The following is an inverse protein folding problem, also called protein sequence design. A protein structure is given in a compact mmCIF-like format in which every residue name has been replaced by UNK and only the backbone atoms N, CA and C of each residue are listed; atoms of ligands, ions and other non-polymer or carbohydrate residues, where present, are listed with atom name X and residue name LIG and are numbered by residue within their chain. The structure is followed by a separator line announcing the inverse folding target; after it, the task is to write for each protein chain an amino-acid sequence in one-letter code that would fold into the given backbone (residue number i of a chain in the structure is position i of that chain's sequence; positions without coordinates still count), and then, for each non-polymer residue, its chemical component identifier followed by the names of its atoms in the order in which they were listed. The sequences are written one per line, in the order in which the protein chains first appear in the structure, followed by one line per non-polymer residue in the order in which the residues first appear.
data_IF_448233624923
#
_entry.id   IF_448233624923
#
_cell.length_a   1.000
_cell.length_b   1.000
_cell.length_c   1.000
_cell.angle_alpha   90.00
_cell.angle_beta   90.00
_cell.angle_gamma   90.00
#
_symmetry.space_group_name_H-M   'P 1'
#
loop_
_entity.id
_entity.type
_entity.pdbx_description
1 polymer ?
#
# COMPACT_ATOMS: atom_id res chain seq x y z
N UNK A 1 66.58 -42.82 -11.33
CA UNK A 1 65.42 -41.82 -10.11
C UNK A 1 65.85 -40.27 -10.65
N UNK A 2 66.32 -39.32 -11.46
CA UNK A 2 66.08 -37.90 -11.20
C UNK A 2 64.53 -37.66 -11.99
N UNK A 3 63.82 -38.61 -12.65
CA UNK A 3 62.85 -38.14 -13.83
C UNK A 3 61.70 -37.81 -13.26
N UNK A 4 61.58 -39.12 -12.19
CA UNK A 4 60.12 -39.05 -10.98
C UNK A 4 60.20 -37.82 -10.25
N UNK A 5 61.32 -37.55 -9.63
CA UNK A 5 61.35 -36.30 -9.02
C UNK A 5 60.98 -35.14 -9.52
N UNK A 6 61.47 -34.67 -10.72
CA UNK A 6 61.15 -33.82 -11.72
C UNK A 6 59.75 -33.63 -11.81
N UNK A 7 58.55 -34.88 -12.33
CA UNK A 7 57.32 -34.81 -12.50
C UNK A 7 56.43 -34.10 -11.25
N UNK A 8 57.34 -35.30 -9.49
CA UNK A 8 56.45 -34.74 -8.48
C UNK A 8 56.61 -32.86 -8.44
N UNK A 9 58.00 -32.29 -8.86
CA UNK A 9 57.92 -31.20 -8.58
C UNK A 9 57.15 -30.76 -9.14
N UNK A 10 56.93 -30.46 -10.56
CA UNK A 10 55.60 -29.92 -11.57
C UNK A 10 54.61 -30.04 -10.71
N UNK A 11 54.29 -31.17 -10.44
CA UNK A 11 53.00 -31.43 -9.64
C UNK A 11 52.81 -30.54 -8.82
N UNK A 12 53.61 -30.30 -7.94
CA UNK A 12 53.74 -29.36 -6.94
C UNK A 12 53.31 -28.07 -7.24
N UNK A 13 54.24 -27.78 -8.08
CA UNK A 13 53.99 -26.28 -8.99
C UNK A 13 52.91 -25.97 -9.19
N UNK A 14 52.49 -26.87 -9.75
CA UNK A 14 50.89 -26.80 -10.61
C UNK A 14 49.79 -26.74 -9.58
N UNK A 15 50.25 -27.83 -8.37
CA UNK A 15 48.74 -27.53 -7.28
C UNK A 15 49.28 -25.98 -6.50
N UNK A 16 50.03 -25.95 -6.11
CA UNK A 16 50.46 -24.42 -5.39
C UNK A 16 49.82 -22.80 -6.54
N UNK A 17 49.88 -23.31 -7.59
CA UNK A 17 49.22 -22.13 -8.84
C UNK A 17 48.11 -22.06 -8.49
N UNK A 18 47.58 -24.04 -8.40
CA UNK A 18 46.00 -23.79 -8.84
C UNK A 18 45.48 -23.24 -7.17
N UNK A 19 45.92 -23.63 -6.09
CA UNK A 19 45.33 -23.34 -4.68
C UNK A 19 45.50 -21.76 -4.27
N UNK A 20 46.54 -20.89 -5.01
CA UNK A 20 46.41 -19.58 -4.82
C UNK A 20 45.37 -19.20 -5.88
N UNK A 21 44.88 -19.57 -6.73
CA UNK A 21 43.88 -19.06 -7.95
C UNK A 21 42.53 -19.20 -7.21
N UNK A 22 42.38 -20.25 -5.97
CA UNK A 22 41.25 -21.04 -5.36
C UNK A 22 40.82 -19.91 -4.43
N UNK A 23 42.56 -19.55 -3.69
CA UNK A 23 41.97 -18.65 -2.40
C UNK A 23 41.51 -17.15 -2.98
N UNK A 24 42.47 -16.63 -4.29
CA UNK A 24 42.03 -15.67 -4.82
C UNK A 24 40.12 -15.41 -4.88
N UNK A 25 39.83 -16.40 -5.72
CA UNK A 25 38.36 -16.66 -6.16
C UNK A 25 37.54 -16.77 -5.01
N UNK A 26 37.88 -17.81 -3.65
CA UNK A 26 37.29 -17.68 -2.32
C UNK A 26 37.38 -16.53 -1.57
N UNK A 27 38.38 -15.18 -1.84
CA UNK A 27 38.23 -13.93 -1.08
C UNK A 27 36.96 -13.26 -1.95
N UNK A 28 37.17 -13.37 -3.20
CA UNK A 28 36.35 -12.82 -4.02
C UNK A 28 34.71 -12.97 -3.55
N UNK A 29 34.61 -13.99 -3.99
CA UNK A 29 33.31 -14.42 -3.81
C UNK A 29 33.24 -14.14 -1.93
N UNK A 30 33.75 -13.79 -1.06
CA UNK A 30 33.09 -14.12 0.45
C UNK A 30 32.64 -11.94 0.19
N UNK A 31 33.94 -11.72 -0.37
CA UNK A 31 33.62 -9.84 -0.18
C UNK A 31 31.82 -9.68 -1.07
N UNK A 32 31.65 -10.57 -2.43
CA UNK A 32 30.46 -10.48 -2.86
C UNK A 32 29.34 -10.94 -2.14
N UNK A 33 29.52 -11.95 -1.15
CA UNK A 33 28.31 -12.52 -0.09
C UNK A 33 28.06 -10.89 0.98
N UNK A 34 29.10 -10.51 1.07
CA UNK A 34 28.87 -10.03 2.30
C UNK A 34 28.24 -8.28 1.89
N UNK A 35 28.66 -7.83 0.20
CA UNK A 35 27.35 -7.20 -0.23
C UNK A 35 26.28 -7.22 -0.10
N UNK A 36 25.95 -8.80 -1.22
CA UNK A 36 23.97 -8.91 -1.01
C UNK A 36 23.82 -9.38 0.11
N UNK A 37 24.54 -9.32 0.91
CA UNK A 37 23.36 -9.36 2.64
C UNK A 37 23.49 -8.35 3.21
N UNK A 38 24.07 -7.21 2.82
CA UNK A 38 23.73 -5.56 3.12
C UNK A 38 22.85 -5.44 2.29
N UNK A 39 22.97 -5.64 1.09
CA UNK A 39 21.59 -4.99 -0.14
C UNK A 39 20.55 -6.08 0.29
N UNK A 40 20.55 -7.02 0.89
CA UNK A 40 19.17 -7.92 1.57
C UNK A 40 18.40 -7.28 2.55
N UNK A 41 19.58 -6.99 3.85
CA UNK A 41 18.91 -5.91 4.74
C UNK A 41 18.34 -4.90 4.10
N UNK A 42 18.74 -3.60 3.38
CA UNK A 42 18.65 -2.52 2.94
C UNK A 42 16.78 -3.24 2.39
N UNK A 43 16.35 -4.00 0.99
CA UNK A 43 15.58 -4.25 0.76
C UNK A 43 14.58 -4.72 1.81
N UNK A 44 14.50 -5.55 2.62
CA UNK A 44 13.88 -5.94 3.69
C UNK A 44 13.41 -4.61 4.71
N UNK A 45 14.32 -3.71 5.27
CA UNK A 45 14.05 -2.30 5.95
C UNK A 45 12.97 -1.60 5.25
N UNK A 46 12.96 -1.51 3.84
CA UNK A 46 12.10 -1.01 2.69
C UNK A 46 10.71 -1.63 2.38
N UNK A 47 11.22 -3.19 2.29
CA UNK A 47 9.27 -3.66 2.43
C UNK A 47 8.47 -3.20 3.65
N UNK A 48 9.37 -3.45 4.98
CA UNK A 48 8.68 -3.30 5.96
C UNK A 48 8.25 -2.00 5.85
N UNK A 49 8.85 -0.82 5.52
CA UNK A 49 8.17 0.67 5.48
C UNK A 49 7.08 0.57 4.41
N UNK A 50 7.10 -0.16 3.01
CA UNK A 50 6.14 0.31 2.00
C UNK A 50 4.70 -0.34 2.76
N UNK A 51 4.87 -1.87 4.01
CA UNK A 51 3.83 -2.42 3.81
C UNK A 51 3.08 -1.79 5.41
N UNK A 52 3.87 -0.84 5.92
CA UNK A 52 3.32 -0.40 6.96
C UNK A 52 2.44 1.12 6.25
N UNK A 53 3.13 1.54 5.37
CA UNK A 53 2.57 2.51 4.29
C UNK A 53 1.23 2.31 3.81
N UNK A 54 1.40 1.12 3.38
CA UNK A 54 -0.17 0.54 2.15
C UNK A 54 -0.59 0.23 3.49
N UNK A 55 -0.74 -0.24 4.76
CA UNK A 55 -2.06 -0.24 5.86
C UNK A 55 -2.43 0.78 6.62
N UNK A 56 -1.92 1.61 6.45
CA UNK A 56 -1.91 3.34 6.96
C UNK A 56 -3.03 3.80 5.95
N UNK A 57 -3.00 3.23 4.40
CA UNK A 57 -3.76 4.02 3.17
C UNK A 57 -4.58 3.23 2.91
N UNK A 58 -4.98 2.04 3.27
CA UNK A 58 -6.12 1.25 2.87
C UNK A 58 -7.46 1.79 3.25
N UNK A 59 -8.45 1.77 2.28
CA UNK A 59 -9.63 2.54 2.02
C UNK A 59 -10.03 1.75 2.48
N UNK A 60 -11.02 2.30 3.53
CA UNK A 60 -12.17 1.32 4.56
C UNK A 60 -13.19 1.03 3.34
N UNK A 61 -13.22 -0.45 3.60
CA UNK A 61 -13.89 -1.14 2.58
C UNK A 61 -15.24 -0.45 2.63
N UNK A 62 -16.09 -0.06 1.56
CA UNK A 62 -17.45 0.42 2.26
C UNK A 62 -18.74 -0.18 2.22
N UNK A 63 -18.73 -0.86 3.42
CA UNK A 63 -20.11 -1.04 4.32
C UNK A 63 -21.20 -0.25 3.08
N UNK A 64 -22.05 -0.90 2.56
CA UNK A 64 -23.06 -0.79 2.13
C UNK A 64 -23.75 0.78 1.67
N UNK A 65 -22.95 1.03 0.60
CA UNK A 65 -23.78 2.45 0.06
C UNK A 65 -25.45 2.50 0.04
N UNK A 66 -25.63 3.13 0.93
CA UNK A 66 -27.39 3.94 1.29
C UNK A 66 -26.81 5.12 0.69
N UNK A 67 -27.62 5.77 -0.31
CA UNK A 67 -27.70 6.80 -1.09
C UNK A 67 -27.86 8.32 -0.09
N UNK A 68 -28.29 8.15 0.74
CA UNK A 68 -27.96 9.03 2.21
C UNK A 68 -26.65 9.32 2.66
N UNK A 69 -25.88 8.75 2.50
CA UNK A 69 -24.38 9.03 3.30
C UNK A 69 -23.44 9.71 2.34
N UNK A 70 -24.33 9.96 0.93
CA UNK A 70 -23.13 10.65 -0.17
C UNK A 70 -23.85 12.37 -0.15
N UNK A 71 -24.87 12.71 1.07
CA UNK A 71 -25.23 14.13 0.89
C UNK A 71 -24.55 14.94 1.39
N UNK A 72 -24.04 15.79 0.91
CA UNK A 72 -23.00 16.85 1.70
C UNK A 72 -24.15 18.13 1.72
N UNK A 73 -23.88 18.70 2.96
CA UNK A 73 -24.70 20.13 3.36
C UNK A 73 -23.34 21.50 2.39
N UNK A 74 -24.16 22.38 1.85
CA UNK A 74 -23.37 23.06 0.80
C UNK A 74 -23.34 24.15 1.98
N UNK A 75 -23.85 24.20 2.84
CA UNK A 75 -23.31 25.38 3.89
C UNK A 75 -22.53 25.28 4.71
N UNK A 76 -21.99 24.08 5.16
CA UNK A 76 -20.90 23.87 6.16
C UNK A 76 -20.48 22.25 6.31
N UNK A 77 -20.66 21.53 5.12
CA UNK A 77 -19.80 20.57 4.28
C UNK A 77 -20.45 19.64 5.66
N UNK A 78 -21.12 19.15 6.44
CA UNK A 78 -21.84 17.96 6.90
C UNK A 78 -22.68 16.95 6.30
N UNK A 79 -22.31 15.56 6.56
CA UNK A 79 -22.58 14.33 5.20
C UNK A 79 -23.16 13.78 6.49
N UNK A 80 -24.31 12.56 5.41
CA UNK A 80 -24.80 11.94 5.79
C UNK A 80 -25.99 12.10 6.89
N UNK A 81 -25.73 11.48 8.12
CA UNK A 81 -26.55 11.30 9.30
C UNK A 81 -27.15 12.71 9.74
N UNK A 82 -26.17 13.90 9.41
CA UNK A 82 -26.68 15.36 9.72
C UNK A 82 -27.30 15.90 9.12
N UNK A 83 -28.09 15.25 8.20
CA UNK A 83 -28.75 15.59 6.97
C UNK A 83 -30.16 14.90 7.36
N UNK A 84 -31.31 15.63 7.16
CA UNK A 84 -32.76 15.14 7.12
C UNK A 84 -33.42 15.49 5.98
N UNK A 85 -34.27 13.89 5.19
CA UNK A 85 -34.87 14.31 4.48
C UNK A 85 -36.27 15.16 4.94
N UNK A 86 -37.05 15.88 4.88
CA UNK A 86 -38.45 16.48 5.31
C UNK A 86 -38.98 17.05 3.98
N UNK A 87 -40.59 17.07 4.15
CA UNK A 87 -41.70 17.49 3.01
C UNK A 87 -41.33 18.77 3.11
N UNK A 88 -41.43 19.40 2.16
CA UNK A 88 -41.41 21.01 1.92
C UNK A 88 -43.23 21.53 1.79
N UNK A 89 -43.03 21.82 2.21
CA UNK A 89 -45.09 22.13 2.38
C UNK A 89 -45.12 23.73 1.81
N UNK A 90 -44.23 24.08 1.72
CA UNK A 90 -44.26 25.61 0.95
C UNK A 90 -44.78 25.86 -0.54
N UNK A 91 -44.94 24.82 -1.59
CA UNK A 91 -45.47 24.38 -2.57
C UNK A 91 -46.12 22.80 -2.52
N UNK A 92 -48.18 23.19 -2.94
CA UNK A 92 -48.37 21.89 -3.45
C UNK A 92 -47.95 21.47 -5.06
N UNK A 93 -47.50 19.93 -5.28
CA UNK A 93 -47.20 19.34 -6.26
C UNK A 93 -48.15 19.06 -6.81
N UNK A 94 -49.32 18.39 -6.06
CA UNK A 94 -50.54 18.16 -6.76
C UNK A 94 -50.97 17.19 -5.45
N UNK A 95 -52.75 16.75 -5.98
CA UNK A 95 -53.36 16.28 -4.66
C UNK A 95 -53.67 14.65 -5.69
N UNK A 96 -53.50 13.54 -4.39
CA UNK A 96 -53.60 12.28 -4.89
C UNK A 96 -55.09 11.83 -4.00
N UNK A 97 -56.13 12.02 -5.17
CA UNK A 97 -57.66 12.14 -4.06
C UNK A 97 -57.91 13.00 -3.62
N UNK A 98 -58.08 13.36 -2.34
CA UNK A 98 -57.96 14.52 -1.15
C UNK A 98 -57.51 15.06 -0.80
N UNK A 99 -55.89 14.27 -0.61
CA UNK A 99 -54.52 14.80 0.34
C UNK A 99 -53.30 15.38 -1.16
N UNK A 100 -53.04 16.83 -0.28
CA UNK A 100 -52.05 17.29 -0.98
C UNK A 100 -50.54 16.75 -1.25
N UNK A 101 -50.41 16.59 -2.19
CA UNK A 101 -48.65 15.81 -2.21
C UNK A 101 -47.36 17.06 -2.22
N UNK A 102 -46.58 16.91 -1.49
CA UNK A 102 -45.53 17.92 -1.10
C UNK A 102 -43.77 17.76 -1.82
N UNK A 103 -43.07 18.48 -2.16
CA UNK A 103 -41.74 18.10 -2.60
C UNK A 103 -40.98 17.15 -1.28
N UNK A 104 -39.96 16.84 -1.47
CA UNK A 104 -39.17 16.53 -0.16
C UNK A 104 -37.16 17.56 -0.33
N UNK A 105 -37.44 18.31 0.76
CA UNK A 105 -36.20 19.04 0.95
C UNK A 105 -35.24 18.17 1.70
N UNK A 106 -33.59 18.28 1.94
CA UNK A 106 -32.76 18.19 2.63
C UNK A 106 -32.37 19.10 3.41
N UNK A 107 -32.25 19.04 4.81
CA UNK A 107 -31.95 19.84 6.00
C UNK A 107 -31.03 19.22 6.95
N UNK A 108 -30.04 20.42 7.13
CA UNK A 108 -28.61 19.97 7.44
C UNK A 108 -28.83 20.40 9.68
N UNK A 109 -28.84 18.89 9.82
CA UNK A 109 -29.35 19.41 11.81
C UNK A 109 -28.24 20.39 12.42
N UNK A 110 -27.27 20.50 11.55
CA UNK A 110 -25.88 21.28 12.56
C UNK A 110 -25.82 22.57 12.42
N UNK A 111 -26.53 23.03 10.85
CA UNK A 111 -26.35 24.61 10.73
C UNK A 111 -27.70 25.03 10.10
N UNK A 112 -28.82 24.05 9.87
CA UNK A 112 -30.36 24.71 9.69
C UNK A 112 -30.58 24.86 8.08
N UNK A 113 -29.64 24.62 7.87
CA UNK A 113 -29.59 24.92 5.91
C UNK A 113 -30.06 23.88 5.23
N UNK A 114 -31.30 24.21 4.64
CA UNK A 114 -32.41 23.45 3.88
C UNK A 114 -32.05 23.92 2.34
N UNK A 115 -31.88 22.90 1.72
CA UNK A 115 -31.51 22.35 -0.38
C UNK A 115 -31.81 21.01 -0.22
#
# INVERSE_FOLDING_TARGET
MNNKLGNLNTKIEELNTALSEKESNLNELKKDLEEKEKELGEQKSKLEKIETELNSTKPVQPTEYTSEERLICPSCGSVGKDIKSEEDKSKVLGYIGHSPMYGKKNVCKKCGYSF
#
